data_IF_168893766395
#
_entry.id   IF_168893766395
#
_cell.length_a   1.000
_cell.length_b   1.000
_cell.length_c   1.000
_cell.angle_alpha   90.00
_cell.angle_beta   90.00
_cell.angle_gamma   90.00
#
_symmetry.space_group_name_H-M   'P 1'
#
loop_
_entity.id
_entity.type
_entity.pdbx_description
1 polymer ?
#
# COMPACT_ATOMS: atom_id res chain seq x y z
N UNK A 1 -28.11 -7.43 6.09
CA UNK A 1 -26.64 -8.14 5.65
C UNK A 1 -25.39 -6.99 5.48
N UNK A 2 -24.08 -8.39 5.98
CA UNK A 2 -23.18 -7.45 6.37
C UNK A 2 -22.01 -7.61 4.80
N UNK A 3 -21.22 -6.90 4.94
CA UNK A 3 -20.46 -6.95 3.60
C UNK A 3 -18.68 -6.14 4.18
N UNK A 4 -18.25 -6.60 3.73
CA UNK A 4 -16.37 -5.86 4.08
C UNK A 4 -16.52 -4.61 3.04
N UNK A 5 -16.29 -4.76 1.75
CA UNK A 5 -15.57 -3.50 1.57
C UNK A 5 -16.66 -3.08 -0.03
N UNK A 6 -16.55 -1.57 -0.17
CA UNK A 6 -17.45 -0.70 -0.80
C UNK A 6 -18.17 -1.57 -2.25
N UNK A 7 -17.22 -2.58 -3.00
CA UNK A 7 -17.78 -2.83 -3.93
C UNK A 7 -19.20 -3.72 -3.92
N UNK A 8 -18.70 -4.87 -2.84
CA UNK A 8 -19.82 -5.72 -2.68
C UNK A 8 -21.00 -5.03 -1.87
N UNK A 9 -20.88 -3.98 -0.87
CA UNK A 9 -21.81 -2.92 -0.54
C UNK A 9 -22.76 -2.20 -1.78
N UNK A 10 -22.22 -1.67 -2.86
CA UNK A 10 -22.85 -1.29 -4.14
C UNK A 10 -23.60 -2.24 -4.73
N UNK A 11 -23.25 -3.31 -4.67
CA UNK A 11 -23.83 -4.23 -5.67
C UNK A 11 -25.01 -4.85 -5.00
N UNK A 12 -24.76 -5.38 -3.34
CA UNK A 12 -25.61 -5.92 -2.60
C UNK A 12 -26.76 -4.40 -2.71
N UNK A 13 -26.62 -3.10 -2.59
CA UNK A 13 -27.77 -1.90 -2.70
C UNK A 13 -28.57 -2.00 -3.77
N UNK A 14 -28.11 -2.05 -5.26
CA UNK A 14 -28.04 -2.18 -6.26
C UNK A 14 -29.18 -3.33 -6.70
N UNK A 15 -29.12 -4.41 -6.40
CA UNK A 15 -30.15 -5.40 -6.63
C UNK A 15 -30.86 -5.59 -5.74
N UNK A 16 -30.96 -4.60 -4.27
CA UNK A 16 -32.08 -4.91 -3.50
C UNK A 16 -32.87 -3.50 -4.16
N UNK A 17 -32.32 -2.46 -5.04
CA UNK A 17 -33.19 -1.47 -5.29
C UNK A 17 -33.81 -0.84 -4.73
N UNK A 18 -35.31 -0.89 -4.31
CA UNK A 18 -36.27 0.34 -3.77
C UNK A 18 -36.46 -0.56 -2.07
N UNK A 19 -35.92 -1.48 -2.05
CA UNK A 19 -36.22 -2.65 -0.95
C UNK A 19 -34.59 -2.28 0.09
N UNK A 20 -33.64 -1.71 -0.50
CA UNK A 20 -32.58 -1.20 0.46
C UNK A 20 -32.58 -0.62 1.59
N UNK A 21 -33.42 0.56 1.72
CA UNK A 21 -33.89 1.84 2.75
C UNK A 21 -34.52 0.93 3.38
N UNK A 22 -35.13 -0.06 3.46
CA UNK A 22 -35.92 -1.39 4.37
C UNK A 22 -35.10 -2.33 4.90
N UNK A 23 -33.98 -2.36 4.10
CA UNK A 23 -32.73 -3.82 4.57
C UNK A 23 -31.94 -3.07 5.14
N UNK A 24 -31.44 -3.89 6.66
CA UNK A 24 -30.38 -3.69 6.87
C UNK A 24 -28.67 -3.64 6.38
N UNK A 25 -28.17 -3.17 5.90
CA UNK A 25 -27.07 -3.25 4.81
C UNK A 25 -26.12 -2.53 5.56
N UNK A 26 -24.93 -3.40 5.89
CA UNK A 26 -23.69 -2.51 6.73
C UNK A 26 -22.75 -2.87 5.93
N UNK A 27 -22.02 -1.69 5.75
CA UNK A 27 -20.09 -2.02 5.08
C UNK A 27 -19.49 -2.03 6.31
N UNK A 28 -18.30 -3.06 6.36
CA UNK A 28 -17.36 -2.64 7.85
C UNK A 28 -15.92 -2.05 7.66
N UNK A 29 -15.89 -1.94 5.87
CA UNK A 29 -14.31 -0.78 5.84
C UNK A 29 -15.31 0.84 5.76
N UNK A 30 -15.83 1.35 6.17
CA UNK A 30 -16.68 2.47 6.03
C UNK A 30 -15.86 3.61 5.82
N UNK A 31 -14.66 3.32 6.68
CA UNK A 31 -13.68 4.53 7.11
C UNK A 31 -12.26 4.90 6.10
N UNK A 32 -11.83 4.28 4.79
CA UNK A 32 -11.18 3.74 4.27
C UNK A 32 -9.94 3.18 5.04
N UNK A 33 -10.20 2.30 5.39
CA UNK A 33 -9.48 1.14 6.25
C UNK A 33 -8.81 0.38 5.15
N UNK A 34 -7.56 0.18 4.91
CA UNK A 34 -7.07 -0.79 3.82
C UNK A 34 -7.24 -2.62 4.18
N UNK A 35 -8.12 -3.02 3.26
CA UNK A 35 -8.59 -4.55 3.50
C UNK A 35 -7.77 -5.46 4.07
N UNK A 36 -6.00 -4.58 3.89
CA UNK A 36 -5.13 -5.99 4.11
C UNK A 36 -5.10 -5.96 5.36
N UNK A 37 -4.97 -4.99 6.60
CA UNK A 37 -4.73 -4.10 7.96
C UNK A 37 -5.76 -4.04 8.48
N UNK A 38 -7.44 -4.36 7.56
CA UNK A 38 -8.23 -4.52 8.61
C UNK A 38 -8.51 -5.77 9.75
N UNK A 39 -8.82 -5.35 10.78
CA UNK A 39 -8.93 -6.13 12.15
C UNK A 39 -10.70 -6.26 12.63
N UNK A 40 -11.53 -6.81 12.54
CA UNK A 40 -13.12 -6.46 12.95
C UNK A 40 -12.66 -6.35 14.11
N UNK A 41 -13.40 -5.11 14.41
CA UNK A 41 -13.91 -4.83 16.63
C UNK A 41 -14.81 -5.54 16.43
N UNK A 42 -15.04 -5.59 17.85
CA UNK A 42 -15.94 -6.50 19.24
C UNK A 42 -17.35 -5.57 18.07
N UNK A 43 -18.20 -4.82 18.02
CA UNK A 43 -18.93 -4.79 17.52
C UNK A 43 -19.24 -5.15 15.78
N UNK A 44 -18.34 -5.33 14.94
CA UNK A 44 -18.26 -5.69 13.79
C UNK A 44 -18.63 -7.45 13.87
N UNK A 45 -17.47 -7.85 14.95
CA UNK A 45 -18.21 -9.44 15.31
C UNK A 45 -19.72 -9.34 15.61
N UNK A 46 -20.18 -8.85 16.61
CA UNK A 46 -21.37 -8.75 16.55
C UNK A 46 -22.51 -8.84 15.42
N UNK A 47 -22.31 -7.32 14.68
CA UNK A 47 -22.96 -7.34 13.43
C UNK A 47 -22.90 -8.70 12.32
N UNK A 48 -22.00 -9.18 12.24
CA UNK A 48 -21.86 -10.52 11.49
C UNK A 48 -22.46 -11.20 12.19
N UNK A 49 -21.85 -11.56 13.34
CA UNK A 49 -22.78 -12.88 13.85
C UNK A 49 -24.13 -12.98 13.86
N UNK A 50 -25.05 -11.72 13.89
CA UNK A 50 -26.05 -11.50 13.85
C UNK A 50 -27.07 -11.68 12.28
N UNK A 51 -26.41 -11.20 12.23
CA UNK A 51 -26.55 -11.34 10.55
C UNK A 51 -27.17 -12.09 9.66
N UNK A 52 -28.16 -12.23 8.62
CA UNK A 52 -28.86 -12.97 7.80
C UNK A 52 -27.75 -13.00 6.58
N UNK A 53 -27.15 -12.35 6.01
CA UNK A 53 -26.30 -12.35 4.99
C UNK A 53 -24.95 -11.78 5.28
N UNK A 54 -23.98 -12.61 5.06
CA UNK A 54 -22.00 -12.03 4.90
C UNK A 54 -21.48 -12.44 3.54
N UNK A 55 -21.03 -11.29 2.79
CA UNK A 55 -20.63 -11.02 1.51
C UNK A 55 -18.73 -10.68 2.15
N UNK A 56 -18.24 -11.38 1.89
CA UNK A 56 -16.57 -11.17 1.87
C UNK A 56 -15.72 -11.53 0.78
N UNK A 57 -14.44 -10.70 0.46
CA UNK A 57 -13.91 -11.42 -0.76
C UNK A 57 -13.24 -12.73 -0.72
N UNK A 58 -12.63 -12.98 0.53
CA UNK A 58 -12.11 -13.96 0.66
C UNK A 58 -10.46 -13.63 0.46
N UNK A 59 -9.98 -14.77 0.96
CA UNK A 59 -8.14 -15.15 0.61
C UNK A 59 -7.70 -14.60 2.24
N UNK A 60 -6.38 -14.43 1.65
CA UNK A 60 -5.46 -13.62 3.42
C UNK A 60 -5.79 -12.55 3.93
N UNK A 61 -6.34 -11.67 2.99
CA UNK A 61 -6.63 -10.31 3.73
C UNK A 61 -8.21 -10.67 4.95
N UNK A 62 -9.09 -11.38 4.40
CA UNK A 62 -9.71 -11.92 4.87
C UNK A 62 -10.11 -13.38 6.10
N UNK A 63 -8.66 -13.43 6.55
CA UNK A 63 -8.45 -15.03 7.01
C UNK A 63 -9.11 -14.88 8.57
N UNK A 64 -9.18 -13.55 9.01
CA UNK A 64 -10.23 -13.58 10.55
C UNK A 64 -11.64 -14.23 10.24
N UNK A 65 -12.39 -13.97 9.11
CA UNK A 65 -13.50 -14.12 8.44
C UNK A 65 -14.07 -15.66 9.08
N UNK A 66 -12.94 -16.96 8.56
CA UNK A 66 -13.16 -18.22 9.41
C UNK A 66 -13.36 -17.95 11.06
N UNK A 67 -12.58 -17.57 11.83
CA UNK A 67 -13.12 -17.70 13.09
C UNK A 67 -13.90 -16.86 13.46
N UNK A 68 -14.89 -15.88 13.25
CA UNK A 68 -15.88 -15.37 13.09
C UNK A 68 -16.93 -16.29 13.38
N UNK A 69 -16.76 -16.36 11.74
CA UNK A 69 -18.27 -17.74 11.66
C UNK A 69 -18.16 -18.82 12.07
N UNK A 70 -17.21 -19.42 13.04
CA UNK A 70 -17.14 -20.45 13.42
C UNK A 70 -17.95 -20.70 15.03
N UNK A 71 -18.12 -18.94 15.18
CA UNK A 71 -18.64 -18.78 16.99
C UNK A 71 -20.02 -17.69 16.21
N UNK A 72 -20.52 -17.99 15.26
CA UNK A 72 -21.76 -16.81 14.78
C UNK A 72 -23.06 -17.30 15.19
N UNK A 73 -23.32 -16.26 16.23
CA UNK A 73 -25.12 -17.13 16.56
C UNK A 73 -25.99 -17.29 15.68
N UNK A 74 -26.03 -16.62 14.31
CA UNK A 74 -27.07 -17.07 13.56
C UNK A 74 -26.53 -18.23 12.58
N UNK A 75 -26.68 -19.11 13.38
CA UNK A 75 -26.56 -20.61 12.70
C UNK A 75 -27.48 -20.34 11.35
N UNK A 76 -28.12 -19.91 10.70
CA UNK A 76 -28.97 -19.62 9.29
C UNK A 76 -28.86 -19.09 8.77
N UNK A 77 -27.84 -17.73 9.20
CA UNK A 77 -26.34 -16.99 8.14
C UNK A 77 -26.52 -17.44 6.88
N UNK A 78 -26.65 -16.83 6.03
CA UNK A 78 -25.84 -17.05 4.45
C UNK A 78 -24.68 -16.42 4.58
N UNK A 79 -23.58 -17.30 3.43
CA UNK A 79 -22.03 -16.96 3.81
C UNK A 79 -21.93 -16.88 2.11
N UNK A 80 -21.50 -15.87 1.63
CA UNK A 80 -20.76 -15.40 0.37
C UNK A 80 -19.30 -15.04 0.16
N UNK A 81 -18.26 -16.12 -0.26
CA UNK A 81 -17.08 -15.99 -0.39
C UNK A 81 -16.49 -15.43 -2.17
N UNK A 82 -16.56 -14.42 -2.36
CA UNK A 82 -16.57 -14.16 -3.40
C UNK A 82 -14.92 -15.23 -4.54
N UNK A 83 -14.38 -15.33 -3.53
CA UNK A 83 -12.81 -15.68 -4.19
C UNK A 83 -13.65 -17.50 -4.84
N UNK A 84 -14.24 -17.59 -3.44
CA UNK A 84 -14.59 -19.55 -3.69
C UNK A 84 -15.93 -19.36 -4.85
N UNK A 85 -16.96 -18.76 -5.18
CA UNK A 85 -17.93 -18.54 -5.60
C UNK A 85 -17.05 -18.26 -7.18
N UNK A 86 -16.05 -17.57 -7.45
CA UNK A 86 -15.28 -16.95 -9.14
C UNK A 86 -14.74 -18.15 -8.91
N UNK A 87 -13.83 -18.79 -8.47
CA UNK A 87 -13.43 -20.11 -8.44
C UNK A 87 -11.94 -19.84 -9.41
N UNK A 88 -11.70 -20.57 -10.87
CA UNK A 88 -10.86 -20.59 -11.83
C UNK A 88 -11.07 -19.19 -12.59
N UNK A 89 -12.00 -18.44 -12.36
CA UNK A 89 -12.04 -16.72 -12.90
C UNK A 89 -11.38 -16.02 -12.47
N UNK A 90 -11.18 -16.38 -11.04
CA UNK A 90 -10.44 -15.38 -9.81
C UNK A 90 -8.97 -15.30 -10.97
N UNK A 91 -8.70 -14.05 -11.25
CA UNK A 91 -7.08 -13.81 -11.17
C UNK A 91 -6.22 -13.25 -10.11
N UNK A 92 -5.38 -14.23 -9.43
CA UNK A 92 -4.76 -13.99 -8.55
C UNK A 92 -3.70 -12.38 -9.43
N UNK A 93 -4.00 -11.39 -8.44
CA UNK A 93 -2.93 -10.42 -8.46
C UNK A 93 -1.02 -10.89 -8.46
N UNK A 94 -0.60 -10.43 -9.69
CA UNK A 94 0.99 -10.94 -9.71
C UNK A 94 0.98 -10.11 -9.15
N UNK A 95 1.90 -10.45 -7.81
CA UNK A 95 2.48 -10.29 -6.56
C UNK A 95 3.97 -9.82 -7.13
N UNK A 96 4.36 -8.62 -7.51
CA UNK A 96 5.31 -8.04 -8.30
C UNK A 96 6.46 -7.97 -7.03
N UNK A 97 7.58 -8.47 -6.81
CA UNK A 97 8.22 -8.30 -5.78
C UNK A 97 8.56 -6.92 -5.47
N UNK A 98 8.02 -6.26 -4.44
CA UNK A 98 8.04 -5.18 -3.79
C UNK A 98 6.11 -4.67 -3.02
N UNK A 99 5.60 -5.52 -3.43
CA UNK A 99 4.51 -5.14 -2.32
C UNK A 99 4.31 -6.23 -1.05
N UNK A 100 5.56 -6.87 -1.02
CA UNK A 100 5.45 -7.68 0.50
C UNK A 100 6.68 -6.48 1.29
N UNK A 101 5.66 -5.70 2.44
CA UNK A 101 6.46 -5.33 3.43
C UNK A 101 7.02 -6.51 3.98
N UNK A 102 8.69 -6.36 4.50
CA UNK A 102 9.52 -7.35 4.91
C UNK A 102 8.85 -8.27 6.09
N UNK A 103 8.64 -9.22 5.72
CA UNK A 103 8.68 -10.80 6.85
C UNK A 103 7.08 -11.43 6.35
N UNK A 104 7.40 -12.44 6.10
CA UNK A 104 6.77 -13.69 5.94
C UNK A 104 6.93 -14.50 4.92
N UNK A 105 8.08 -15.23 4.82
CA UNK A 105 9.13 -16.49 4.15
C UNK A 105 7.59 -17.78 4.56
N UNK A 106 6.65 -17.81 3.58
CA UNK A 106 5.97 -18.94 3.21
C UNK A 106 5.55 -19.47 1.62
N UNK A 107 6.85 -20.01 1.07
CA UNK A 107 7.19 -20.60 0.25
C UNK A 107 5.74 -21.12 -0.60
N UNK A 108 5.97 -20.89 -1.52
CA UNK A 108 5.14 -20.94 -3.35
C UNK A 108 6.51 -20.54 -3.90
N UNK A 109 6.99 -21.07 -4.46
CA UNK A 109 8.01 -21.58 -5.65
C UNK A 109 6.91 -20.75 -7.11
N UNK A 110 7.47 -19.51 -7.59
CA UNK A 110 8.32 -19.57 -9.17
C UNK A 110 9.18 -18.35 -8.44
N UNK A 111 10.49 -19.14 -8.78
CA UNK A 111 11.49 -17.94 -8.43
C UNK A 111 12.15 -17.77 -10.29
N UNK A 112 11.35 -16.38 -10.74
CA UNK A 112 11.84 -15.77 -11.88
C UNK A 112 12.19 -14.78 -10.92
N UNK A 113 13.66 -14.61 -10.65
CA UNK A 113 13.99 -13.70 -10.41
C UNK A 113 14.41 -12.63 -11.48
N UNK A 114 14.06 -11.20 -10.62
CA UNK A 114 13.88 -10.04 -11.64
C UNK A 114 15.31 -9.73 -12.55
N UNK A 115 15.83 -9.49 -13.41
CA UNK A 115 17.10 -9.73 -14.45
C UNK A 115 16.86 -7.92 -15.13
N UNK A 116 17.55 -7.72 -15.16
CA UNK A 116 17.99 -6.34 -16.39
C UNK A 116 17.30 -6.36 -17.39
N UNK A 117 16.20 -7.08 -18.18
CA UNK A 117 15.69 -7.57 -19.09
C UNK A 117 14.51 -7.33 -18.93
N UNK A 118 13.92 -7.66 -17.49
CA UNK A 118 12.28 -7.30 -17.02
C UNK A 118 12.23 -6.12 -16.80
N UNK A 119 13.42 -5.01 -16.65
CA UNK A 119 13.26 -3.50 -16.21
C UNK A 119 12.88 -2.94 -17.44
N UNK A 120 11.54 -2.03 -17.34
CA UNK A 120 11.53 -1.30 -18.12
C UNK A 120 12.01 0.20 -18.02
N UNK A 121 12.13 1.44 -19.29
CA UNK A 121 12.62 2.60 -18.83
C UNK A 121 11.34 3.21 -18.62
N UNK A 122 10.97 4.15 -17.03
CA UNK A 122 9.79 4.86 -17.01
C UNK A 122 9.68 6.38 -16.80
N UNK A 123 8.85 7.01 -17.01
CA UNK A 123 8.53 8.67 -17.17
C UNK A 123 8.23 9.01 -16.26
N UNK A 124 8.77 10.60 -15.93
CA UNK A 124 8.03 11.07 -14.66
C UNK A 124 6.85 11.30 -14.45
N UNK A 125 6.02 10.88 -15.70
CA UNK A 125 4.58 10.65 -15.55
C UNK A 125 4.14 9.27 -15.05
N UNK A 126 4.97 8.73 -14.73
CA UNK A 126 4.77 7.28 -13.82
C UNK A 126 4.44 7.54 -12.50
N UNK A 127 4.75 9.03 -12.12
CA UNK A 127 5.06 8.90 -10.58
C UNK A 127 4.26 10.49 -10.28
N UNK A 128 3.12 10.90 -11.56
CA UNK A 128 2.21 12.01 -11.24
C UNK A 128 1.56 12.27 -10.57
N UNK A 129 1.23 13.40 -9.73
CA UNK A 129 0.47 13.37 -8.59
C UNK A 129 0.89 14.82 -7.29
N UNK A 130 0.21 14.34 -6.59
CA UNK A 130 0.78 15.40 -5.56
C UNK A 130 0.94 14.82 -4.50
N UNK A 131 2.19 14.56 -3.73
CA UNK A 131 2.63 14.02 -2.53
C UNK A 131 3.03 14.42 -1.49
N UNK A 132 3.25 13.73 -0.14
CA UNK A 132 3.07 14.06 1.03
C UNK A 132 4.74 13.12 1.74
N UNK A 133 5.13 13.88 2.52
CA UNK A 133 6.00 13.21 3.16
C UNK A 133 5.59 12.32 4.75
N UNK A 134 5.95 11.45 4.30
CA UNK A 134 5.43 10.42 5.67
C UNK A 134 6.27 10.94 7.08
N UNK A 135 7.72 11.65 7.18
CA UNK A 135 8.22 12.06 8.21
C UNK A 135 7.69 13.27 9.05
N UNK A 136 7.00 13.79 8.65
CA UNK A 136 6.56 14.62 9.66
C UNK A 136 5.48 13.85 10.41
N UNK A 137 4.30 12.56 9.88
CA UNK A 137 3.35 12.39 10.49
C UNK A 137 4.04 11.22 11.35
N UNK A 138 5.37 11.08 11.18
CA UNK A 138 5.85 10.29 12.21
C UNK A 138 6.39 11.13 13.17
N UNK A 139 7.06 12.19 13.33
CA UNK A 139 7.62 12.92 14.21
C UNK A 139 6.56 13.66 15.17
N UNK A 140 5.37 13.41 14.63
CA UNK A 140 3.91 13.83 15.78
C UNK A 140 3.34 13.40 16.57
N UNK A 141 4.03 12.18 15.69
CA UNK A 141 3.11 10.75 16.56
C UNK A 141 1.99 10.10 15.87
N UNK A 142 1.22 10.68 14.57
CA UNK A 142 0.19 10.21 14.35
C UNK A 142 0.74 8.59 13.57
N UNK A 143 1.60 8.25 13.64
CA UNK A 143 2.39 6.97 12.99
C UNK A 143 2.51 6.24 13.80
N UNK A 144 2.39 6.43 15.17
CA UNK A 144 2.62 5.66 16.67
C UNK A 144 2.31 4.18 16.33
N UNK A 145 0.91 3.89 16.17
CA UNK A 145 0.29 2.73 15.92
C UNK A 145 0.97 1.86 15.13
N UNK A 146 0.72 2.32 13.68
CA UNK A 146 1.74 2.16 12.86
C UNK A 146 2.98 1.02 13.32
N UNK A 147 3.55 2.00 14.22
CA UNK A 147 4.75 1.50 14.77
C UNK A 147 4.86 0.05 15.56
N UNK A 148 3.97 0.50 16.55
CA UNK A 148 3.15 -0.80 17.38
C UNK A 148 3.07 -1.68 16.92
N UNK A 149 2.35 -1.66 15.64
CA UNK A 149 1.74 -3.09 14.56
C UNK A 149 2.87 -3.51 14.51
N UNK A 150 3.54 -2.82 13.48
CA UNK A 150 5.01 -3.20 13.27
C UNK A 150 5.91 -3.85 14.03
N UNK A 151 5.72 -3.88 14.76
CA UNK A 151 6.45 -4.40 16.40
C UNK A 151 5.90 -5.51 16.58
N UNK A 152 4.92 -5.45 16.60
CA UNK A 152 3.80 -7.10 16.87
C UNK A 152 3.72 -7.95 15.86
N UNK A 153 4.01 -8.06 14.62
CA UNK A 153 4.13 -8.85 13.42
C UNK A 153 5.92 -8.75 13.19
N UNK A 154 6.89 -8.89 13.59
CA UNK A 154 7.95 -8.80 14.28
C UNK A 154 8.40 -10.14 14.80
N UNK A 155 9.05 -10.83 14.17
CA UNK A 155 9.68 -12.36 14.60
C UNK A 155 10.71 -12.34 16.02
N UNK A 156 11.12 -10.93 15.69
CA UNK A 156 12.05 -10.67 16.98
C UNK A 156 11.29 -10.18 17.84
N UNK A 157 10.81 -10.93 19.24
CA UNK A 157 10.24 -10.60 19.88
C UNK A 157 10.76 -9.51 21.15
N UNK A 158 12.17 -9.06 20.62
CA UNK A 158 13.08 -7.95 21.59
C UNK A 158 13.06 -6.58 20.47
N UNK A 159 12.07 -6.63 19.07
CA UNK A 159 11.84 -5.58 19.17
C UNK A 159 10.36 -4.67 19.15
N UNK A 160 10.67 -3.34 19.31
CA UNK A 160 9.67 -2.57 19.77
C UNK A 160 9.50 -1.51 19.37
N UNK A 161 7.98 -1.10 19.16
CA UNK A 161 7.81 0.61 18.58
C UNK A 161 8.68 1.38 18.76
N UNK A 162 9.83 1.61 19.35
CA UNK A 162 10.77 3.06 19.30
C UNK A 162 11.42 2.37 18.60
N UNK A 163 11.87 0.92 18.84
CA UNK A 163 12.73 0.32 17.23
C UNK A 163 12.75 1.27 15.93
N UNK A 164 10.99 0.84 15.55
CA UNK A 164 10.80 0.83 14.16
C UNK A 164 10.22 2.05 14.11
N UNK A 165 9.97 3.09 15.31
CA UNK A 165 9.91 4.41 14.75
C UNK A 165 11.57 5.35 14.93
N UNK A 166 12.95 4.94 15.34
CA UNK A 166 14.12 5.50 14.97
C UNK A 166 14.25 4.55 13.98
N UNK A 167 14.03 3.66 13.11
CA UNK A 167 14.44 2.41 11.48
C UNK A 167 13.72 3.77 10.90
N UNK A 168 12.06 4.43 11.10
CA UNK A 168 11.36 5.05 10.05
C UNK A 168 11.69 6.33 10.15
N UNK A 169 12.66 6.94 11.26
CA UNK A 169 12.66 8.26 10.94
C UNK A 169 13.98 8.45 10.51
N UNK A 170 15.28 7.78 10.71
CA UNK A 170 16.18 7.42 10.20
C UNK A 170 16.08 7.53 8.66
N UNK A 171 15.06 6.63 7.83
CA UNK A 171 15.40 6.22 6.58
C UNK A 171 14.26 6.98 5.85
N UNK A 172 13.02 7.66 6.48
CA UNK A 172 12.20 8.97 6.11
C UNK A 172 12.91 9.78 6.26
N UNK A 173 13.74 10.48 6.61
CA UNK A 173 13.70 11.60 6.72
C UNK A 173 13.77 12.62 5.21
N UNK A 174 13.14 13.74 5.47
CA UNK A 174 12.98 14.35 3.78
C UNK A 174 13.07 16.04 4.32
N UNK A 175 13.98 16.53 3.62
CA UNK A 175 13.52 17.93 3.42
C UNK A 175 11.93 18.33 2.82
N UNK A 176 12.05 17.85 1.85
CA UNK A 176 10.40 18.17 1.57
C UNK A 176 9.13 18.12 2.18
N UNK A 177 8.41 18.50 2.61
CA UNK A 177 7.01 17.91 3.16
C UNK A 177 6.19 17.33 2.16
N UNK A 178 6.46 18.29 0.61
CA UNK A 178 5.18 17.92 -0.06
C UNK A 178 6.09 17.50 -1.64
N UNK A 179 5.57 16.93 -2.62
CA UNK A 179 6.08 16.85 -4.30
C UNK A 179 4.76 17.08 -4.59
N UNK A 180 4.78 17.92 -6.06
CA UNK A 180 4.43 17.81 -6.82
C UNK A 180 4.62 17.50 -8.61
N UNK A 181 4.23 16.63 -9.15
CA UNK A 181 5.06 16.13 -10.29
C UNK A 181 3.49 16.41 -11.27
N UNK A 182 4.18 17.21 -12.41
CA UNK A 182 3.12 17.68 -13.62
C UNK A 182 3.83 17.46 -15.37
N UNK A 183 3.56 16.73 -15.49
CA UNK A 183 4.53 16.47 -16.80
C UNK A 183 6.05 15.89 -16.75
N UNK A 184 6.98 16.98 -17.00
CA UNK A 184 8.15 16.69 -16.66
C UNK A 184 8.76 17.81 -15.60
N UNK A 185 7.98 18.59 -14.58
CA UNK A 185 7.93 19.19 -13.78
C UNK A 185 8.00 18.73 -12.39
N UNK A 186 9.04 18.91 -11.59
CA UNK A 186 9.16 18.49 -10.09
C UNK A 186 8.68 19.70 -9.43
N UNK A 187 7.98 19.73 -8.30
CA UNK A 187 7.71 20.90 -7.58
C UNK A 187 8.18 20.40 -6.08
N UNK A 188 8.99 20.99 -4.92
CA UNK A 188 9.08 20.47 -4.17
C UNK A 188 8.76 21.51 -3.30
N UNK A 189 8.20 21.54 -2.11
CA UNK A 189 7.54 22.33 -1.03
C UNK A 189 8.34 22.28 0.09
N UNK A 190 9.21 22.73 0.83
CA UNK A 190 10.03 22.58 1.99
C UNK A 190 8.72 23.24 3.03
N UNK A 191 9.66 22.11 4.80
CA UNK A 191 8.91 22.81 5.70
C UNK A 191 8.63 24.56 6.31
N UNK A 192 9.79 25.50 5.61
CA UNK A 192 9.99 26.86 5.60
C UNK A 192 8.63 27.36 4.42
N UNK A 193 8.05 26.86 4.19
CA UNK A 193 7.05 27.16 2.94
C UNK A 193 8.02 27.41 1.42
N UNK A 194 9.03 27.40 1.87
CA UNK A 194 9.72 27.87 0.20
C UNK A 194 8.83 26.51 -0.56
N UNK A 195 8.88 26.73 -2.11
CA UNK A 195 9.20 26.28 -3.12
C UNK A 195 9.95 26.51 -3.94
N UNK A 196 10.48 25.51 -4.38
CA UNK A 196 11.27 24.96 -6.56
C UNK A 196 10.60 24.04 -6.95
N UNK A 197 10.90 24.79 -8.19
CA UNK A 197 10.00 23.90 -9.65
C UNK A 197 11.60 24.07 -10.50
N UNK A 198 11.53 22.27 -11.13
CA UNK A 198 12.56 22.67 -12.04
C UNK A 198 11.49 21.68 -12.91
N UNK A 199 11.96 21.43 -14.56
CA UNK A 199 12.39 20.45 -15.39
C UNK A 199 13.40 19.14 -15.03
N UNK A 200 12.37 17.70 -15.11
CA UNK A 200 13.61 16.90 -15.04
C UNK A 200 13.68 15.95 -16.44
N UNK A 201 14.87 15.83 -16.66
CA UNK A 201 14.97 14.56 -18.15
C UNK A 201 15.41 13.17 -17.08
N UNK A 202 14.71 12.14 -17.84
CA UNK A 202 15.52 11.03 -17.61
C UNK A 202 16.61 10.86 -17.79
N UNK A 203 17.17 10.16 -16.80
CA UNK A 203 18.73 9.88 -16.67
C UNK A 203 19.31 8.21 -16.52
N UNK A 204 17.74 7.50 -16.71
CA UNK A 204 17.86 5.78 -16.81
C UNK A 204 17.88 5.60 -15.55
N UNK A 205 18.09 4.21 -15.33
CA UNK A 205 17.55 3.61 -13.96
C UNK A 205 19.32 3.00 -13.07
N UNK A 206 18.90 2.46 -11.57
CA UNK A 206 19.58 1.53 -11.16
C UNK A 206 19.27 0.69 -10.45
N UNK A 207 19.57 -0.31 -10.91
CA UNK A 207 19.29 -1.98 -10.52
C UNK A 207 19.73 -1.61 -8.45
N UNK A 208 19.14 -1.99 -7.75
CA UNK A 208 19.34 -2.53 -6.18
C UNK A 208 19.73 -3.47 -6.09
N UNK A 209 20.86 -4.11 -6.23
CA UNK A 209 21.50 -5.74 -5.79
C UNK A 209 21.43 -6.30 -4.15
N UNK A 210 21.06 -7.43 -3.49
CA UNK A 210 21.14 -7.88 -2.08
C UNK A 210 22.94 -8.53 -2.17
N UNK A 211 23.10 -8.98 -1.00
CA UNK A 211 24.49 -9.72 -0.97
C UNK A 211 24.68 -10.86 -2.21
N UNK A 212 23.57 -11.33 -2.27
CA UNK A 212 23.80 -12.76 -3.13
C UNK A 212 23.71 -12.13 -4.73
N UNK A 213 23.55 -11.03 -5.37
CA UNK A 213 23.97 -10.27 -6.39
C UNK A 213 22.22 -10.20 -7.39
N UNK A 214 21.08 -10.43 -6.05
CA UNK A 214 19.82 -10.43 -6.86
C UNK A 214 19.40 -9.31 -7.03
N UNK A 215 18.75 -8.92 -7.66
CA UNK A 215 17.76 -7.59 -8.01
C UNK A 215 16.84 -7.45 -6.73
N UNK A 216 16.55 -6.45 -6.31
CA UNK A 216 15.73 -6.12 -4.86
C UNK A 216 14.87 -5.27 -5.33
N UNK A 217 15.44 -3.76 -6.00
CA UNK A 217 14.48 -2.74 -6.32
C UNK A 217 15.21 -1.84 -7.35
N UNK A 218 13.93 -0.88 -7.91
CA UNK A 218 15.10 -0.16 -9.32
C UNK A 218 14.86 0.91 -8.79
N UNK A 219 15.46 1.82 -8.76
CA UNK A 219 15.60 3.51 -8.82
C UNK A 219 15.64 4.14 -10.16
N UNK A 220 14.52 4.88 -10.65
CA UNK A 220 14.68 5.63 -11.26
C UNK A 220 15.22 6.77 -11.69
N UNK A 221 15.92 7.43 -11.93
CA UNK A 221 16.85 8.34 -12.20
C UNK A 221 16.33 9.76 -13.10
N UNK A 222 16.13 10.89 -12.47
CA UNK A 222 15.61 11.76 -13.59
C UNK A 222 16.64 13.00 -13.13
N UNK A 223 17.29 13.93 -13.74
CA UNK A 223 18.18 14.91 -14.00
C UNK A 223 17.74 16.25 -14.31
N UNK A 224 18.47 17.66 -13.70
CA UNK A 224 17.91 18.85 -14.11
C UNK A 224 19.46 19.68 -14.23
N UNK A 225 19.35 20.81 -15.49
CA UNK A 225 19.88 21.86 -15.09
C UNK A 225 20.20 22.82 -14.25
N UNK A 226 18.77 23.10 -13.91
CA UNK A 226 18.29 24.18 -12.82
C UNK A 226 19.49 24.27 -11.45
N UNK A 227 19.83 25.50 -11.61
CA UNK A 227 20.74 25.68 -10.33
C UNK A 227 19.66 25.77 -9.00
N UNK A 228 18.52 26.37 -8.77
CA UNK A 228 17.57 26.51 -7.79
C UNK A 228 17.06 25.13 -7.19
N UNK A 229 16.96 23.95 -7.82
CA UNK A 229 16.22 22.86 -7.75
C UNK A 229 17.27 21.40 -7.34
N UNK A 230 16.75 20.44 -6.26
CA UNK A 230 18.26 19.57 -6.92
C UNK A 230 18.50 18.76 -8.23
N UNK A 231 19.46 18.97 -8.28
CA UNK A 231 20.01 18.38 -9.31
C UNK A 231 19.77 16.83 -10.17
N UNK A 232 20.25 16.11 -9.41
CA UNK A 232 19.98 14.71 -8.87
C UNK A 232 18.58 14.33 -8.15
N UNK A 233 17.38 13.49 -8.78
CA UNK A 233 16.26 12.64 -7.96
C UNK A 233 16.31 11.47 -8.78
N UNK A 234 15.70 10.51 -7.37
CA UNK A 234 15.76 9.40 -8.09
C UNK A 234 14.00 8.66 -7.35
N UNK A 235 13.80 7.51 -8.03
CA UNK A 235 12.43 7.56 -7.38
C UNK A 235 12.23 5.97 -7.09
N UNK A 236 11.68 5.15 -6.20
CA UNK A 236 11.50 3.94 -5.74
C UNK A 236 10.18 3.36 -5.67
N UNK A 237 9.05 3.19 -5.95
CA UNK A 237 7.68 2.72 -5.73
C UNK A 237 7.57 0.54 -5.86
N UNK A 238 9.02 0.28 -5.45
CA UNK A 238 8.92 -0.96 -6.45
C UNK A 238 8.37 -1.79 -7.33
N UNK A 239 8.23 -0.84 -8.36
CA UNK A 239 7.52 -1.48 -9.75
C UNK A 239 9.12 -1.43 -10.48
N UNK A 240 8.87 -1.90 -11.51
CA UNK A 240 9.93 -2.38 -12.77
C UNK A 240 9.59 -2.17 -13.94
N UNK A 241 8.62 -1.88 -13.97
CA UNK A 241 7.67 -1.72 -15.74
C UNK A 241 6.63 -0.34 -15.59
N UNK A 242 6.78 0.47 -16.79
CA UNK A 242 5.90 1.64 -16.46
C UNK A 242 4.50 1.38 -15.95
N UNK A 243 4.26 2.60 -15.21
CA UNK A 243 3.09 2.03 -13.82
C UNK A 243 2.67 3.31 -13.73
N UNK A 244 1.25 3.86 -13.36
CA UNK A 244 1.17 4.89 -12.07
C UNK A 244 1.65 4.33 -10.31
N UNK A 245 2.40 5.31 -9.93
CA UNK A 245 2.88 4.29 -8.51
C UNK A 245 1.88 5.59 -7.45
N UNK A 246 0.95 4.38 -6.77
CA UNK A 246 0.70 4.94 -5.44
C UNK A 246 1.43 5.27 -4.64
N UNK A 247 2.74 4.89 -4.13
CA UNK A 247 3.87 5.53 -3.34
C UNK A 247 4.94 5.55 -3.55
N UNK A 248 5.91 6.13 -3.25
CA UNK A 248 7.04 6.34 -3.83
C UNK A 248 8.48 6.54 -2.69
N UNK A 249 9.75 5.71 -2.46
CA UNK A 249 10.82 6.26 -2.13
C UNK A 249 11.39 7.42 -2.87
N UNK A 250 12.12 8.36 -1.99
CA UNK A 250 12.15 9.65 -3.25
C UNK A 250 13.59 10.18 -2.61
N UNK A 251 14.68 9.90 -2.93
CA UNK A 251 16.23 10.38 -2.96
C UNK A 251 16.51 11.45 -3.71
N UNK A 252 16.82 12.64 -3.19
CA UNK A 252 17.31 13.83 -3.90
C UNK A 252 18.22 14.75 -3.65
N UNK A 253 18.93 15.58 -4.30
CA UNK A 253 20.46 15.97 -3.88
C UNK A 253 21.23 16.34 -4.98
N UNK A 254 22.42 16.86 -4.98
CA UNK A 254 23.17 17.62 -5.84
C UNK A 254 24.83 17.02 -5.87
N UNK A 255 24.69 15.90 -5.18
CA UNK A 255 25.80 15.20 -5.20
C UNK A 255 26.22 13.84 -5.98
N UNK A 256 24.93 13.77 -6.91
CA UNK A 256 25.37 12.44 -8.17
C UNK A 256 24.00 11.43 -7.80
N UNK A 257 23.87 10.54 -8.79
CA UNK A 257 23.09 9.50 -8.54
C UNK A 257 23.72 8.40 -7.50
#
# INVERSE_FOLDING_TARGET
>A
VVTTIFPEYDWVREILGGKAESTDLTMLLDNGVDLHSYQPTADDIVKISDCNLFIYVGGESDGWAESVLKNAANRKMKVINLLEVLGESVKTEEIVEGMQEDGHDHGHSHDEQLTENDIEDRTLSDFAGAWKSLHPFLLNGDLDKFCEHRAEEDEDSSTTKDTYWEKYKASWQCDAEKISINGDTITFTYADGKTVSAEYTYAGYQPKRNDEGKIRSVRYQFETTSADAPKYVQFNDHGHEPGEAEHFHIYFGNDGF
#
